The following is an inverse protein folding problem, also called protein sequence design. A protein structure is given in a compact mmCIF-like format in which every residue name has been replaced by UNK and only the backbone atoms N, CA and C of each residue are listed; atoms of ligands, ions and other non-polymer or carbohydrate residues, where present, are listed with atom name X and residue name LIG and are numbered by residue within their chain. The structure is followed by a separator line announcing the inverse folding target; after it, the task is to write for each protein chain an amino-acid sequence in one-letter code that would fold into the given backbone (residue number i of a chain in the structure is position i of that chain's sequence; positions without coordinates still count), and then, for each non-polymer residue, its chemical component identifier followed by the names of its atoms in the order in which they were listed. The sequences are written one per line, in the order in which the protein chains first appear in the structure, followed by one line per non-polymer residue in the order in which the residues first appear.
data_IF_552532150783
#
_entry.id   IF_552532150783
#
_cell.length_a   1.000
_cell.length_b   1.000
_cell.length_c   1.000
_cell.angle_alpha   90.00
_cell.angle_beta   90.00
_cell.angle_gamma   90.00
#
_symmetry.space_group_name_H-M   'P 1'
#
loop_
_entity.id
_entity.type
_entity.pdbx_description
1 polymer ?
#
# COMPACT_ATOMS: atom_id res chain seq x y z
N UNK A 1 42.50 -14.42 64.34
CA UNK A 1 42.77 -13.33 63.91
C UNK A 1 42.13 -12.36 63.15
N UNK A 2 40.52 -11.71 64.20
CA UNK A 2 40.57 -10.64 64.73
C UNK A 2 39.97 -9.84 63.76
N UNK A 3 39.16 -8.96 63.47
CA UNK A 3 38.14 -8.77 64.63
C UNK A 3 36.71 -8.22 64.25
N UNK A 4 35.67 -8.22 64.22
CA UNK A 4 34.43 -7.68 64.84
C UNK A 4 34.37 -6.65 65.17
N UNK A 5 32.83 -6.04 64.85
CA UNK A 5 31.90 -5.28 65.52
C UNK A 5 30.89 -4.41 65.08
N UNK A 6 29.54 -4.60 64.67
CA UNK A 6 28.81 -4.73 66.13
C UNK A 6 27.71 -3.46 65.47
N UNK A 7 26.65 -3.76 64.77
CA UNK A 7 24.86 -3.73 65.72
C UNK A 7 25.04 -2.58 65.62
N UNK A 8 23.03 -1.90 65.95
CA UNK A 8 22.28 -2.82 66.19
C UNK A 8 20.80 -2.06 66.05
N UNK A 9 19.69 -2.48 65.52
CA UNK A 9 18.33 -2.91 65.62
C UNK A 9 17.47 -2.16 66.69
N UNK A 10 16.28 -2.19 66.18
CA UNK A 10 14.75 -2.08 66.93
C UNK A 10 14.34 -1.36 68.10
N UNK A 11 12.95 -1.00 68.31
CA UNK A 11 11.93 -1.43 69.25
C UNK A 11 11.53 0.14 69.78
N UNK A 12 10.67 0.35 69.66
CA UNK A 12 8.66 0.24 70.26
C UNK A 12 8.76 0.79 71.69
N UNK A 13 7.76 1.08 71.45
CA UNK A 13 6.80 1.17 73.16
C UNK A 13 6.93 2.49 73.94
N UNK A 14 5.24 3.14 74.16
CA UNK A 14 4.19 4.12 75.26
C UNK A 14 4.62 5.08 75.71
N UNK A 15 3.58 5.57 75.36
CA UNK A 15 2.41 6.37 76.05
C UNK A 15 2.69 6.73 77.57
N UNK A 16 2.06 8.13 77.19
CA UNK A 16 1.19 8.95 78.40
C UNK A 16 0.18 10.02 77.78
N UNK A 17 -0.90 10.47 77.20
CA UNK A 17 -1.74 10.80 78.20
C UNK A 17 -1.07 12.24 79.26
N UNK A 18 -1.98 13.13 79.64
CA UNK A 18 -3.39 13.68 79.27
C UNK A 18 -3.52 15.06 79.40
N UNK A 19 -4.37 15.97 78.39
CA UNK A 19 -5.68 16.58 78.74
C UNK A 19 -6.21 17.86 78.83
N UNK A 20 -6.76 18.36 78.17
CA UNK A 20 -7.70 19.81 79.24
C UNK A 20 -6.94 21.25 78.48
N UNK A 21 -7.79 21.75 78.07
CA UNK A 21 -9.08 22.87 77.56
C UNK A 21 -9.38 23.72 76.59
N UNK A 22 -10.47 23.64 75.89
CA UNK A 22 -11.50 24.46 76.30
C UNK A 22 -11.80 25.31 75.03
N UNK A 23 -12.52 25.80 73.89
CA UNK A 23 -13.20 26.38 72.96
C UNK A 23 -13.67 27.72 73.81
N UNK A 24 -14.61 28.68 73.08
CA UNK A 24 -14.93 28.79 71.63
C UNK A 24 -14.95 30.45 71.63
N UNK A 25 -14.91 30.96 70.08
CA UNK A 25 -16.06 31.84 69.62
C UNK A 25 -16.34 32.10 67.91
N UNK A 26 -17.37 32.09 67.87
CA UNK A 26 -17.61 32.48 66.10
C UNK A 26 -17.59 34.11 65.91
N UNK A 27 -17.81 33.67 64.65
CA UNK A 27 -17.87 34.87 63.44
C UNK A 27 -17.50 34.59 62.59
N UNK A 28 -18.36 35.08 61.05
CA UNK A 28 -18.98 34.42 60.14
C UNK A 28 -17.71 35.38 59.12
N UNK A 29 -17.53 34.76 57.53
CA UNK A 29 -16.47 34.29 56.77
C UNK A 29 -16.16 35.75 55.52
N UNK A 30 -15.13 36.17 54.66
CA UNK A 30 -14.86 36.83 53.88
C UNK A 30 -14.47 36.11 52.80
N UNK A 31 -14.91 35.82 51.78
CA UNK A 31 -14.35 35.45 50.17
C UNK A 31 -12.96 36.57 49.61
N UNK A 32 -12.17 35.97 49.36
CA UNK A 32 -11.01 36.06 48.12
C UNK A 32 -10.92 35.55 47.36
N UNK A 33 -11.20 36.13 46.42
CA UNK A 33 -11.28 35.38 44.50
C UNK A 33 -9.59 34.84 43.95
N UNK A 34 -9.70 33.79 43.58
CA UNK A 34 -8.20 33.30 42.62
C UNK A 34 -8.41 34.29 41.52
N UNK A 35 -7.65 34.98 41.34
CA UNK A 35 -6.98 35.48 39.85
C UNK A 35 -6.15 34.71 39.18
N UNK A 36 -6.28 33.77 38.63
CA UNK A 36 -5.15 33.26 37.84
C UNK A 36 -5.53 32.11 36.42
N UNK A 37 -6.75 32.82 35.61
CA UNK A 37 -7.18 32.34 34.54
C UNK A 37 -7.03 32.98 32.82
N UNK A 38 -5.94 34.42 32.97
CA UNK A 38 -5.75 35.10 31.63
C UNK A 38 -4.97 34.20 31.10
N UNK A 39 -3.53 34.20 31.29
CA UNK A 39 -2.21 33.87 30.97
C UNK A 39 -2.45 32.06 30.18
N UNK A 40 -2.72 31.30 31.49
CA UNK A 40 -3.27 29.73 30.67
C UNK A 40 -3.96 29.77 29.04
N UNK A 41 -5.23 30.16 29.32
CA UNK A 41 -6.27 30.29 28.29
C UNK A 41 -6.20 30.84 26.85
N UNK A 42 -4.95 31.71 26.91
CA UNK A 42 -4.52 33.01 26.01
C UNK A 42 -3.29 31.59 24.97
N UNK A 43 -2.34 31.14 26.22
CA UNK A 43 -1.72 29.93 25.18
C UNK A 43 -2.34 29.07 24.97
N UNK A 44 -3.39 28.39 25.14
CA UNK A 44 -4.27 26.89 24.69
C UNK A 44 -4.41 27.59 23.60
N UNK A 45 -5.35 29.08 23.53
CA UNK A 45 -5.61 29.79 22.25
C UNK A 45 -4.81 30.02 20.91
N UNK A 46 -3.64 30.04 21.61
CA UNK A 46 -2.37 30.27 20.51
C UNK A 46 -2.12 29.10 19.88
N UNK A 47 -1.71 27.92 20.51
CA UNK A 47 -1.22 26.78 20.22
C UNK A 47 -2.23 26.11 19.16
N UNK A 48 -3.65 26.14 19.83
CA UNK A 48 -4.86 25.79 18.90
C UNK A 48 -4.77 26.48 17.21
N UNK A 49 -4.77 27.98 17.41
CA UNK A 49 -4.44 28.71 16.53
C UNK A 49 -3.11 28.35 15.02
N UNK A 50 -2.48 27.65 15.55
CA UNK A 50 -1.20 27.49 15.34
C UNK A 50 -1.76 26.23 14.27
N UNK A 51 -2.14 25.11 15.18
CA UNK A 51 -2.36 24.03 14.89
C UNK A 51 -3.68 24.14 13.82
N UNK A 52 -4.47 24.91 13.74
CA UNK A 52 -5.35 25.44 12.66
C UNK A 52 -4.67 25.69 11.63
N UNK A 53 -4.26 26.56 11.53
CA UNK A 53 -3.02 26.64 10.47
C UNK A 53 -2.18 25.79 9.78
N UNK A 54 -1.81 24.94 10.74
CA UNK A 54 -0.15 24.31 9.95
C UNK A 54 -1.77 23.04 9.24
N UNK A 55 -2.78 23.04 9.68
CA UNK A 55 -3.65 22.27 9.06
C UNK A 55 -4.32 22.50 8.06
N UNK A 56 -5.14 23.51 7.67
CA UNK A 56 -4.87 24.39 6.47
C UNK A 56 -3.94 24.14 5.44
N UNK A 57 -2.79 24.82 5.62
CA UNK A 57 -1.75 24.69 4.94
C UNK A 57 -1.30 23.45 4.27
N UNK A 58 -1.85 22.25 5.26
CA UNK A 58 -1.26 20.68 4.64
C UNK A 58 -2.10 20.52 3.87
N UNK A 59 -3.30 21.14 3.84
CA UNK A 59 -4.52 20.90 2.91
C UNK A 59 -4.36 21.19 1.52
N UNK A 60 -4.27 22.89 1.80
CA UNK A 60 -3.90 23.82 0.55
C UNK A 60 -2.75 22.87 -0.07
N UNK A 61 -1.34 22.38 0.66
CA UNK A 61 -0.50 21.57 -0.18
C UNK A 61 -0.80 20.48 -0.39
N UNK A 62 -1.84 19.69 -0.04
CA UNK A 62 -2.12 18.71 0.02
C UNK A 62 -3.07 18.93 -1.73
N UNK A 63 -3.94 19.96 -1.52
CA UNK A 63 -4.90 20.05 -2.66
C UNK A 63 -3.73 20.46 -4.03
N UNK A 64 -2.72 21.03 -3.93
CA UNK A 64 -2.38 21.68 -4.98
C UNK A 64 -1.02 20.59 -5.50
N UNK A 65 -0.55 19.57 -4.19
CA UNK A 65 0.09 18.36 -4.71
C UNK A 65 -1.08 17.35 -5.59
N UNK A 66 -1.78 17.31 -5.47
CA UNK A 66 -3.27 16.50 -5.94
C UNK A 66 -3.26 17.14 -7.38
N UNK A 67 -3.76 18.32 -7.62
CA UNK A 67 -3.75 18.88 -8.58
C UNK A 67 -2.41 18.49 -9.67
N UNK A 68 -1.38 18.58 -8.95
CA UNK A 68 -0.05 18.39 -9.77
C UNK A 68 0.29 16.76 -10.41
N UNK A 69 -0.17 15.69 -9.14
CA UNK A 69 -0.41 14.61 -9.49
C UNK A 69 -1.54 13.84 -10.51
N UNK A 70 -2.38 14.51 -10.33
CA UNK A 70 -3.65 13.74 -11.10
C UNK A 70 -3.28 13.73 -12.56
N UNK A 71 -3.77 12.83 -13.52
CA UNK A 71 -3.55 12.57 -15.15
C UNK A 71 -5.11 13.71 -15.02
N UNK A 72 -4.68 13.91 -16.06
CA UNK A 72 -5.59 15.11 -17.22
C UNK A 72 -6.34 14.41 -18.21
N UNK A 73 -5.95 12.51 -18.21
CA UNK A 73 -6.70 11.65 -19.26
C UNK A 73 -8.42 11.55 -18.87
N UNK A 74 -8.63 12.43 -20.12
CA UNK A 74 -10.29 11.47 -20.02
C UNK A 74 -10.65 9.79 -20.43
N UNK A 75 -11.35 9.84 -19.61
CA UNK A 75 -11.56 8.35 -19.40
C UNK A 75 -13.07 8.16 -20.63
N UNK A 76 -12.90 7.25 -21.31
CA UNK A 76 -13.90 6.99 -22.34
C UNK A 76 -14.83 6.13 -22.08
N UNK A 77 -15.83 6.67 -21.65
CA UNK A 77 -16.85 5.78 -20.82
C UNK A 77 -18.17 4.94 -21.83
N UNK A 78 -17.43 5.04 -23.29
CA UNK A 78 -17.88 4.57 -24.36
C UNK A 78 -17.25 3.16 -24.51
N UNK A 79 -15.71 3.29 -24.67
CA UNK A 79 -14.90 2.18 -24.41
C UNK A 79 -14.68 1.18 -23.12
N UNK A 80 -14.88 2.37 -21.94
CA UNK A 80 -15.34 1.59 -20.77
C UNK A 80 -16.87 1.27 -20.84
N UNK A 81 -17.63 1.22 -20.98
CA UNK A 81 -18.93 0.32 -21.19
C UNK A 81 -18.78 -0.42 -22.50
N UNK A 82 -17.99 -0.80 -23.16
CA UNK A 82 -18.28 -1.36 -24.32
C UNK A 82 -17.33 -2.57 -23.84
N UNK A 83 -16.36 -2.60 -23.41
CA UNK A 83 -15.50 -3.70 -23.12
C UNK A 83 -15.50 -4.40 -21.43
N UNK A 84 -16.06 -3.47 -20.97
CA UNK A 84 -16.65 -4.04 -19.65
C UNK A 84 -18.16 -3.70 -19.02
N UNK A 85 -19.20 -3.53 -19.59
CA UNK A 85 -20.16 -3.14 -19.39
C UNK A 85 -21.41 -4.54 -19.23
N UNK A 86 -20.96 -5.37 -19.41
CA UNK A 86 -22.11 -6.85 -19.73
C UNK A 86 -22.27 -6.53 -17.66
N UNK A 87 -23.21 -6.72 -17.63
CA UNK A 87 -24.05 -7.62 -16.61
C UNK A 87 -23.54 -8.14 -15.54
N UNK A 88 -22.25 -8.85 -15.75
CA UNK A 88 -21.45 -9.65 -14.25
C UNK A 88 -20.29 -9.06 -14.11
N UNK A 89 -20.09 -8.15 -13.39
CA UNK A 89 -19.10 -7.64 -13.24
C UNK A 89 -17.93 -7.64 -13.41
N UNK A 90 -17.18 -7.47 -14.82
CA UNK A 90 -16.10 -7.23 -15.44
C UNK A 90 -14.99 -6.30 -14.87
N UNK A 91 -14.46 -6.13 -13.89
CA UNK A 91 -13.50 -5.46 -13.56
C UNK A 91 -12.44 -4.27 -14.32
N UNK A 92 -13.18 -3.12 -13.94
CA UNK A 92 -11.62 -2.12 -15.13
C UNK A 92 -10.69 -2.39 -14.51
N UNK A 93 -9.54 -2.21 -15.20
CA UNK A 93 -7.77 -2.28 -14.77
C UNK A 93 -8.20 -0.59 -14.37
N UNK A 94 -7.66 0.03 -13.54
CA UNK A 94 -6.71 0.53 -12.52
C UNK A 94 -5.86 1.21 -13.37
N UNK A 95 -6.15 2.90 -13.86
CA UNK A 95 -5.20 3.52 -14.86
C UNK A 95 -4.83 2.82 -15.83
N UNK A 96 -5.89 2.25 -16.54
CA UNK A 96 -5.41 1.32 -18.10
C UNK A 96 -5.16 2.43 -18.98
N UNK A 97 -5.37 3.45 -18.96
CA UNK A 97 -5.36 4.74 -19.99
C UNK A 97 -3.66 5.36 -19.96
N UNK A 98 -3.81 5.46 -18.58
CA UNK A 98 -2.11 5.91 -18.42
C UNK A 98 -1.67 4.88 -18.45
N UNK A 99 -1.35 3.49 -18.27
CA UNK A 99 -0.32 2.69 -18.36
C UNK A 99 -0.40 1.84 -19.88
N UNK A 100 -1.55 2.43 -21.01
CA UNK A 100 -1.08 2.47 -22.25
C UNK A 100 -0.13 3.96 -23.35
N UNK A 101 -0.60 4.69 -22.20
CA UNK A 101 0.18 5.79 -22.76
C UNK A 101 1.48 5.60 -22.61
N UNK A 102 1.94 5.21 -21.32
CA UNK A 102 3.67 4.59 -21.18
C UNK A 102 4.13 4.06 -21.65
N UNK A 103 3.79 2.81 -22.59
CA UNK A 103 4.15 2.22 -23.60
C UNK A 103 3.72 2.62 -25.36
N UNK A 104 2.88 3.55 -25.71
CA UNK A 104 2.19 3.56 -26.85
C UNK A 104 3.56 4.35 -27.71
N UNK A 105 4.11 4.74 -26.98
CA UNK A 105 5.68 5.78 -27.82
C UNK A 105 6.54 5.08 -28.42
N UNK A 106 6.85 3.72 -27.85
CA UNK A 106 7.75 2.59 -28.10
C UNK A 106 6.94 1.67 -28.76
N UNK A 107 8.44 0.82 -29.63
CA UNK A 107 8.01 -0.32 -30.02
C UNK A 107 8.02 -1.29 -29.06
N UNK A 108 7.12 -2.28 -28.47
CA UNK A 108 6.95 -2.78 -27.63
C UNK A 108 6.97 -4.49 -27.84
N UNK A 109 7.94 -4.84 -28.49
CA UNK A 109 8.36 -6.30 -28.88
C UNK A 109 8.24 -7.31 -27.95
N UNK A 110 8.40 -7.31 -26.76
CA UNK A 110 8.45 -7.97 -25.63
C UNK A 110 7.98 -7.45 -24.30
N UNK A 111 6.80 -7.61 -23.63
CA UNK A 111 5.93 -7.08 -22.56
C UNK A 111 5.90 -8.27 -21.09
N UNK A 112 6.28 -8.13 -19.82
CA UNK A 112 6.38 -8.62 -19.08
C UNK A 112 4.89 -8.28 -17.79
N UNK A 113 3.95 -8.73 -17.64
CA UNK A 113 2.60 -8.14 -16.41
C UNK A 113 3.12 -9.27 -15.58
N UNK A 114 3.63 -8.40 -14.34
CA UNK A 114 4.11 -9.38 -12.79
C UNK A 114 3.01 -9.32 -12.03
N UNK A 115 1.94 -8.83 -12.40
CA UNK A 115 0.58 -9.05 -11.70
C UNK A 115 -0.31 -8.79 -12.35
N UNK A 116 -0.20 -10.44 -12.70
CA UNK A 116 -1.39 -10.93 -14.24
C UNK A 116 -3.02 -10.15 -14.36
N UNK A 117 -3.32 -10.73 -12.82
CA UNK A 117 -4.67 -10.79 -12.24
C UNK A 117 -5.49 -11.31 -13.34
N UNK A 118 -6.91 -10.48 -13.79
CA UNK A 118 -7.54 -11.44 -14.43
C UNK A 118 -7.22 -11.03 -16.17
N UNK A 119 -6.12 -10.36 -16.40
CA UNK A 119 -5.49 -10.20 -17.71
C UNK A 119 -5.84 -9.14 -18.42
N UNK A 120 -6.35 -8.07 -17.44
CA UNK A 120 -6.95 -7.03 -18.01
C UNK A 120 -6.04 -6.08 -18.25
N UNK A 121 -5.16 -5.62 -18.07
CA UNK A 121 -3.71 -4.20 -18.41
C UNK A 121 -3.26 -5.40 -19.36
N UNK A 122 -3.30 -6.43 -19.26
CA UNK A 122 -2.16 -7.10 -20.17
C UNK A 122 -2.99 -7.19 -21.72
N UNK A 123 -4.16 -8.10 -21.58
CA UNK A 123 -5.54 -7.62 -22.99
C UNK A 123 -5.21 -6.34 -23.37
N UNK A 124 -5.40 -5.12 -23.08
CA UNK A 124 -5.23 -4.34 -24.05
C UNK A 124 -3.83 -3.34 -23.66
N UNK A 125 -2.91 -4.04 -23.73
CA UNK A 125 -1.22 -4.03 -24.17
C UNK A 125 -1.29 -4.51 -25.49
N UNK A 126 -1.37 -5.65 -25.21
CA UNK A 126 -1.74 -7.11 -26.16
C UNK A 126 -2.27 -6.32 -27.75
N UNK A 127 -3.24 -5.51 -27.34
CA UNK A 127 -4.52 -5.05 -28.65
C UNK A 127 -3.55 -3.80 -28.83
N UNK A 128 -3.18 -3.24 -28.19
CA UNK A 128 -1.78 -1.76 -28.33
C UNK A 128 -1.17 -2.25 -29.24
N UNK A 129 -0.46 -3.10 -29.21
CA UNK A 129 0.63 -3.43 -29.77
C UNK A 129 0.84 -4.51 -30.77
N UNK A 130 0.56 -5.01 -31.87
CA UNK A 130 0.36 -6.13 -32.56
C UNK A 130 1.32 -5.98 -33.36
N UNK A 131 2.87 -5.27 -32.63
CA UNK A 131 3.54 -5.75 -33.27
C UNK A 131 5.00 -6.60 -32.63
N UNK A 132 3.83 -7.13 -31.15
CA UNK A 132 4.29 -7.82 -29.87
C UNK A 132 5.02 -8.89 -30.63
N UNK A 133 5.93 -9.80 -30.08
CA UNK A 133 6.56 -11.35 -30.48
C UNK A 133 6.04 -12.23 -29.22
N UNK A 134 6.37 -11.35 -28.17
CA UNK A 134 6.59 -12.27 -26.83
C UNK A 134 5.97 -11.53 -25.46
N UNK A 135 4.94 -12.19 -24.68
CA UNK A 135 4.91 -12.14 -24.11
C UNK A 135 4.94 -12.62 -22.58
N UNK A 136 4.77 -12.43 -21.15
CA UNK A 136 5.13 -13.18 -20.18
C UNK A 136 3.78 -12.63 -19.10
N UNK A 137 3.29 -13.24 -18.59
CA UNK A 137 2.06 -13.14 -17.45
C UNK A 137 2.84 -13.82 -16.20
N UNK A 138 2.58 -13.02 -15.09
CA UNK A 138 2.98 -13.92 -13.76
C UNK A 138 1.98 -13.84 -12.61
N UNK A 139 1.33 -14.38 -11.71
CA UNK A 139 0.61 -14.64 -10.73
C UNK A 139 0.71 -15.49 -9.85
N UNK A 140 0.76 -15.20 -8.65
CA UNK A 140 0.57 -16.19 -7.37
C UNK A 140 -0.52 -16.53 -7.03
N UNK A 141 -1.92 -15.90 -7.70
CA UNK A 141 -3.33 -16.81 -7.44
C UNK A 141 -3.67 -17.42 -8.55
N UNK A 142 -4.25 -18.83 -8.35
CA UNK A 142 -4.56 -20.04 -9.51
C UNK A 142 -5.80 -19.30 -9.92
N UNK A 143 -6.56 -18.74 -9.37
CA UNK A 143 -8.03 -18.49 -9.70
C UNK A 143 -7.69 -16.99 -10.78
N UNK A 144 -6.91 -16.51 -10.41
CA UNK A 144 -6.50 -14.52 -11.52
C UNK A 144 -6.00 -15.35 -12.54
N UNK A 145 -4.44 -16.65 -12.41
CA UNK A 145 -3.94 -17.11 -13.57
C UNK A 145 -5.03 -17.68 -14.51
N UNK A 146 -6.10 -18.50 -14.29
CA UNK A 146 -7.39 -19.22 -14.83
C UNK A 146 -7.97 -18.39 -15.50
N UNK A 147 -8.54 -17.33 -15.29
CA UNK A 147 -9.56 -16.13 -15.64
C UNK A 147 -8.17 -15.50 -16.53
N UNK A 148 -7.14 -14.97 -16.81
CA UNK A 148 -6.37 -14.03 -17.69
C UNK A 148 -5.99 -15.22 -18.46
N UNK A 149 -5.66 -16.12 -18.32
CA UNK A 149 -5.65 -17.60 -19.57
C UNK A 149 -6.92 -17.66 -20.56
N UNK A 150 -7.95 -17.51 -20.13
CA UNK A 150 -8.99 -17.58 -20.84
C UNK A 150 -9.56 -15.93 -21.76
N UNK A 151 -9.03 -15.07 -20.61
CA UNK A 151 -9.33 -13.59 -21.63
C UNK A 151 -7.98 -13.53 -22.73
N UNK A 152 -7.42 -13.77 -22.74
CA UNK A 152 -5.71 -13.77 -22.89
C UNK A 152 -5.92 -14.35 -24.35
N UNK A 153 -6.21 -15.73 -24.33
CA UNK A 153 -6.96 -16.69 -25.31
C UNK A 153 -7.95 -15.78 -26.26
N UNK A 154 -8.77 -15.07 -25.65
CA UNK A 154 -10.18 -14.66 -26.65
C UNK A 154 -9.47 -13.43 -27.46
N UNK A 155 -8.06 -12.75 -26.65
CA UNK A 155 -7.75 -11.50 -27.32
C UNK A 155 -7.08 -11.81 -28.53
N UNK A 156 -5.87 -13.19 -28.88
CA UNK A 156 -4.81 -14.05 -29.86
C UNK A 156 -5.76 -14.14 -30.51
N UNK A 157 -6.92 -14.87 -30.32
CA UNK A 157 -8.03 -15.99 -31.21
C UNK A 157 -8.54 -14.97 -32.07
N UNK A 158 -9.50 -13.56 -31.79
CA UNK A 158 -10.50 -12.93 -32.19
C UNK A 158 -9.69 -11.95 -33.60
N UNK A 159 -8.23 -11.72 -33.73
CA UNK A 159 -8.20 -11.29 -34.79
C UNK A 159 -7.05 -12.47 -35.75
N UNK A 160 -8.15 -13.49 -35.79
CA UNK A 160 -7.48 -14.49 -36.70
C UNK A 160 -7.86 -15.00 -37.90
N UNK A 161 -8.21 -13.95 -38.51
CA UNK A 161 -9.02 -13.94 -39.97
C UNK A 161 -7.67 -13.13 -40.63
N UNK A 162 -6.20 -14.47 -40.91
CA UNK A 162 -5.74 -14.32 -41.94
C UNK A 162 -4.47 -13.45 -41.69
N UNK A 163 -3.97 -13.73 -40.24
CA UNK A 163 -2.45 -12.87 -39.49
C UNK A 163 -2.12 -13.73 -38.19
N UNK A 164 -1.85 -15.29 -38.39
CA UNK A 164 -1.23 -16.21 -37.33
C UNK A 164 -0.28 -15.16 -36.68
N UNK A 165 -0.75 -14.76 -35.49
CA UNK A 165 -0.14 -13.76 -34.75
C UNK A 165 1.20 -14.49 -34.12
N UNK A 166 2.37 -14.09 -35.11
CA UNK A 166 3.35 -14.88 -33.84
C UNK A 166 3.93 -14.14 -32.40
N UNK A 167 2.64 -14.38 -31.68
CA UNK A 167 3.22 -13.87 -30.52
C UNK A 167 3.00 -14.67 -29.78
N UNK A 168 4.05 -15.39 -28.81
CA UNK A 168 4.89 -16.23 -28.02
C UNK A 168 3.93 -15.85 -26.36
N UNK A 169 2.31 -16.11 -25.91
CA UNK A 169 2.19 -16.29 -24.75
C UNK A 169 2.47 -17.22 -24.02
N UNK A 170 3.43 -16.49 -22.91
CA UNK A 170 3.37 -17.58 -21.68
C UNK A 170 2.55 -16.81 -20.70
N UNK A 171 1.89 -17.54 -19.44
CA UNK A 171 1.81 -17.10 -18.25
C UNK A 171 1.67 -18.44 -17.30
N UNK A 172 2.12 -18.24 -16.40
CA UNK A 172 3.17 -18.62 -14.87
C UNK A 172 2.52 -18.00 -13.71
N UNK A 173 2.14 -19.30 -12.57
CA UNK A 173 1.76 -19.47 -11.30
C UNK A 173 3.30 -19.31 -10.66
N UNK A 174 3.99 -17.94 -10.90
CA UNK A 174 4.89 -17.95 -10.12
C UNK A 174 4.75 -16.37 -9.42
N UNK A 175 5.33 -15.72 -8.51
CA UNK A 175 5.96 -14.52 -7.74
C UNK A 175 6.80 -13.69 -8.85
N UNK A 176 6.35 -12.91 -8.82
CA UNK A 176 7.51 -12.03 -9.67
C UNK A 176 8.73 -11.66 -9.27
N UNK A 177 8.87 -12.03 -8.02
CA UNK A 177 10.35 -12.42 -7.69
C UNK A 177 11.60 -13.21 -8.03
N UNK A 178 10.48 -13.68 -8.61
CA UNK A 178 11.36 -14.69 -9.33
C UNK A 178 11.28 -14.37 -11.43
N UNK A 179 11.56 -12.89 -11.81
CA UNK A 179 11.04 -12.72 -13.15
C UNK A 179 12.60 -13.34 -13.51
N UNK A 180 14.01 -12.79 -13.03
CA UNK A 180 14.82 -13.65 -13.67
C UNK A 180 15.08 -14.72 -14.26
N UNK A 181 15.10 -15.69 -13.03
CA UNK A 181 14.65 -17.31 -13.43
C UNK A 181 14.03 -17.39 -14.20
N UNK A 182 12.29 -16.74 -14.23
CA UNK A 182 11.66 -17.28 -15.39
C UNK A 182 12.19 -16.83 -17.28
N UNK A 183 12.88 -15.83 -16.63
CA UNK A 183 12.78 -15.47 -18.57
C UNK A 183 13.90 -16.14 -18.95
N UNK A 184 14.97 -16.73 -18.05
CA UNK A 184 16.23 -17.45 -18.31
C UNK A 184 15.50 -19.09 -18.82
N UNK A 185 14.41 -19.60 -18.39
CA UNK A 185 13.91 -20.74 -17.84
C UNK A 185 12.86 -20.49 -19.45
N UNK A 186 12.42 -19.36 -19.80
CA UNK A 186 11.92 -19.11 -20.73
C UNK A 186 12.12 -19.19 -22.37
N UNK A 187 12.65 -18.56 -22.29
CA UNK A 187 14.48 -17.95 -23.62
C UNK A 187 15.67 -17.16 -22.64
N UNK A 188 16.18 -18.34 -23.56
CA UNK A 188 17.78 -17.42 -22.54
C UNK A 188 18.27 -16.25 -23.27
N UNK A 189 17.91 -16.37 -24.65
CA UNK A 189 18.34 -15.51 -25.63
C UNK A 189 17.45 -13.75 -25.09
N UNK A 190 16.32 -14.29 -24.41
CA UNK A 190 15.15 -12.62 -24.74
C UNK A 190 16.16 -11.79 -23.43
N UNK A 191 16.89 -12.87 -22.40
CA UNK A 191 17.87 -12.09 -21.40
C UNK A 191 18.81 -10.97 -21.72
N UNK A 192 19.45 -11.62 -22.81
CA UNK A 192 20.88 -10.97 -23.58
C UNK A 192 20.13 -9.63 -23.94
N UNK A 193 19.18 -9.24 -24.36
CA UNK A 193 18.86 -7.78 -25.63
C UNK A 193 17.98 -7.25 -23.94
N UNK A 194 17.19 -8.40 -22.97
CA UNK A 194 16.25 -7.55 -22.37
C UNK A 194 14.93 -7.55 -22.56
N UNK A 195 14.00 -7.53 -21.85
CA UNK A 195 12.60 -6.75 -22.08
C UNK A 195 12.18 -5.63 -22.46
N UNK A 196 11.27 -5.01 -23.32
CA UNK A 196 11.08 -3.67 -23.48
C UNK A 196 9.97 -2.54 -22.51
N UNK A 197 8.90 -3.99 -22.22
CA UNK A 197 7.93 -3.29 -21.05
C UNK A 197 8.10 -4.51 -19.95
N UNK A 198 7.81 -3.92 -18.57
CA UNK A 198 7.23 -4.42 -17.44
C UNK A 198 6.48 -3.63 -16.88
N UNK A 199 5.17 -4.06 -16.31
CA UNK A 199 4.16 -3.71 -15.37
C UNK A 199 4.04 -4.19 -14.11
N UNK A 200 4.37 -3.70 -13.03
CA UNK A 200 3.49 -3.83 -11.44
C UNK A 200 2.36 -3.12 -11.31
N UNK A 201 1.27 -4.00 -11.24
CA UNK A 201 0.01 -3.72 -10.75
C UNK A 201 -0.27 -4.10 -9.15
N UNK A 202 0.40 -3.72 -8.12
CA UNK A 202 0.45 -4.23 -7.00
C UNK A 202 -0.97 -4.17 -6.13
N UNK A 203 -1.19 -5.38 -5.09
CA UNK A 203 -1.78 -5.22 -4.25
C UNK A 203 -2.91 -6.55 -4.50
N UNK A 204 -4.32 -6.24 -4.60
CA UNK A 204 -5.10 -7.29 -4.29
C UNK A 204 -6.26 -7.46 -5.59
N UNK A 205 -6.55 -8.26 -5.83
CA UNK A 205 -7.09 -8.56 -7.51
C UNK A 205 -8.95 -8.77 -6.99
N UNK A 206 -9.36 -8.05 -7.71
CA UNK A 206 -11.13 -8.38 -6.97
C UNK A 206 -11.49 -9.28 -6.70
N UNK A 207 -10.85 -11.04 -7.62
CA UNK A 207 -11.37 -12.02 -7.11
C UNK A 207 -11.21 -12.63 -5.48
N UNK A 208 -10.02 -11.88 -4.77
CA UNK A 208 -9.43 -12.16 -3.91
C UNK A 208 -10.62 -11.54 -2.97
N UNK A 209 -10.47 -9.92 -2.97
CA UNK A 209 -11.79 -9.08 -1.90
C UNK A 209 -13.41 -9.70 -2.28
N UNK A 210 -13.44 -9.76 -3.41
CA UNK A 210 -14.72 -10.43 -3.30
C UNK A 210 -15.36 -11.68 -3.12
N UNK A 211 -14.26 -12.87 -3.22
CA UNK A 211 -14.76 -13.96 -2.27
C UNK A 211 -14.10 -14.04 -0.89
N UNK A 212 -14.93 -14.55 0.01
CA UNK A 212 -15.26 -14.17 1.20
C UNK A 212 -13.86 -14.91 2.07
N UNK A 213 -14.29 -16.33 1.39
CA UNK A 213 -13.02 -17.41 1.56
C UNK A 213 -12.27 -17.35 1.73
N UNK A 214 -11.64 -16.32 0.73
CA UNK A 214 -10.20 -15.48 0.49
C UNK A 214 -9.90 -14.87 1.92
N UNK A 215 -10.36 -14.48 3.38
CA UNK A 215 -10.24 -13.53 4.05
C UNK A 215 -10.03 -12.13 4.05
N UNK A 216 -10.12 -11.76 2.72
CA UNK A 216 -9.16 -10.24 2.31
C UNK A 216 -10.49 -8.94 2.50
N UNK A 217 -11.82 -9.54 2.67
CA UNK A 217 -12.65 -8.55 3.17
C UNK A 217 -12.93 -8.25 4.44
N UNK A 218 -12.92 -6.99 4.78
CA UNK A 218 -13.47 -6.40 5.81
C UNK A 218 -14.29 -6.41 5.79
N UNK A 219 -15.62 -6.17 5.22
CA UNK A 219 -17.11 -5.88 5.11
C UNK A 219 -17.88 -7.76 5.03
N UNK A 220 -17.57 -8.75 4.15
CA UNK A 220 -17.82 -9.79 4.49
C UNK A 220 -17.23 -10.99 5.25
N UNK A 221 -17.88 -11.55 5.73
CA UNK A 221 -17.37 -13.03 6.82
C UNK A 221 -16.62 -13.52 6.45
N UNK A 222 -15.52 -14.83 6.67
CA UNK A 222 -14.90 -15.18 5.91
C UNK A 222 -13.31 -16.05 7.39
N UNK A 223 -13.12 -16.75 6.78
CA UNK A 223 -11.44 -16.83 7.00
C UNK A 223 -10.64 -16.27 7.39
N UNK A 224 -9.92 -16.72 8.50
CA UNK A 224 -7.95 -15.17 8.87
C UNK A 224 -7.11 -15.53 7.91
N UNK A 225 -7.63 -16.27 6.58
CA UNK A 225 -6.42 -16.94 5.64
C UNK A 225 -5.26 -15.57 5.26
N UNK A 226 -5.77 -15.11 3.99
CA UNK A 226 -5.06 -13.55 3.37
C UNK A 226 -4.47 -13.80 2.53
N UNK A 227 -4.07 -15.46 2.10
CA UNK A 227 -3.13 -15.14 1.39
C UNK A 227 -3.24 -15.23 -0.07
N UNK A 228 -2.30 -14.84 -0.75
CA UNK A 228 -2.77 -14.60 -2.33
C UNK A 228 -2.56 -15.54 -2.71
N UNK A 229 -1.34 -16.76 -2.54
CA UNK A 229 -0.95 -18.34 -3.06
C UNK A 229 -1.45 -19.17 -1.77
N UNK A 230 -2.49 -19.68 -2.08
CA UNK A 230 -3.20 -20.59 -1.56
C UNK A 230 -3.02 -21.73 -0.99
N UNK A 231 -1.48 -22.16 -1.46
CA UNK A 231 -0.25 -22.78 -1.26
C UNK A 231 0.47 -22.79 -0.49
N UNK A 232 0.64 -21.17 0.16
CA UNK A 232 1.37 -20.50 1.02
C UNK A 232 0.91 -20.87 2.66
N UNK A 233 2.28 -21.35 3.53
CA UNK A 233 2.26 -21.96 4.67
C UNK A 233 1.35 -21.25 5.58
N UNK A 234 1.63 -19.29 5.76
CA UNK A 234 1.45 -18.90 6.79
C UNK A 234 -0.36 -17.91 6.56
N UNK A 235 -1.31 -18.12 7.25
CA UNK A 235 -2.44 -17.49 7.45
C UNK A 235 -2.72 -16.21 8.32
N UNK A 236 -3.33 -15.56 8.17
CA UNK A 236 -3.15 -14.45 9.12
C UNK A 236 -3.65 -14.98 10.77
N UNK A 237 -4.56 -16.18 10.26
CA UNK A 237 -4.93 -16.57 11.81
C UNK A 237 -3.76 -16.90 12.78
N UNK A 238 -2.68 -17.57 11.90
CA UNK A 238 -1.58 -17.99 12.34
C UNK A 238 -0.54 -16.67 13.26
N UNK A 239 -1.05 -15.78 12.29
CA UNK A 239 -0.32 -14.23 12.88
C UNK A 239 -0.36 -14.11 14.14
N UNK A 240 -2.00 -13.81 14.03
CA UNK A 240 -2.83 -13.51 15.51
C UNK A 240 -2.99 -14.39 16.32
N UNK A 241 -2.49 -15.29 16.41
CA UNK A 241 -2.96 -16.49 17.52
C UNK A 241 -1.70 -16.98 18.29
N UNK A 242 -0.72 -16.93 17.03
CA UNK A 242 0.74 -17.72 17.47
C UNK A 242 1.68 -17.25 17.32
N UNK A 243 2.26 -15.60 16.76
CA UNK A 243 3.36 -15.03 16.67
C UNK A 243 3.33 -14.39 17.86
N UNK A 244 4.75 -13.77 18.75
CA UNK A 244 5.13 -12.82 19.48
C UNK A 244 4.24 -11.83 19.55
N UNK A 245 3.84 -11.55 20.85
CA UNK A 245 2.93 -10.00 20.87
C UNK A 245 3.83 -8.62 20.28
N UNK A 246 4.95 -8.94 20.60
CA UNK A 246 5.80 -7.66 20.12
C UNK A 246 5.53 -7.88 18.30
N UNK A 247 5.62 -8.83 17.45
CA UNK A 247 5.83 -8.69 16.23
C UNK A 247 4.39 -8.78 15.95
N UNK A 248 3.17 -8.49 16.46
CA UNK A 248 2.24 -8.38 16.05
C UNK A 248 1.81 -6.89 16.47
N UNK A 249 2.13 -6.63 17.11
CA UNK A 249 2.46 -4.56 17.73
C UNK A 249 3.27 -4.90 16.54
N UNK A 250 4.34 -4.67 15.76
CA UNK A 250 5.25 -4.38 15.08
C UNK A 250 4.74 -4.10 13.92
N UNK A 251 3.30 -5.22 13.05
CA UNK A 251 2.86 -5.49 12.12
C UNK A 251 1.86 -4.38 11.99
N UNK A 252 1.04 -4.18 12.99
CA UNK A 252 0.43 -3.27 13.43
C UNK A 252 0.59 -2.10 13.10
N UNK A 253 1.87 -1.63 13.68
CA UNK A 253 2.70 -0.21 13.38
C UNK A 253 3.46 -0.06 12.17
N UNK A 254 3.92 -0.30 11.87
CA UNK A 254 4.61 -0.85 10.85
C UNK A 254 4.22 -1.29 9.39
N UNK A 255 3.36 -1.63 8.90
CA UNK A 255 2.79 -2.35 8.68
C UNK A 255 1.43 -1.89 8.11
N UNK A 256 0.59 -1.58 9.16
CA UNK A 256 -0.40 -0.96 9.09
C UNK A 256 -0.39 0.52 9.19
N UNK A 257 0.43 1.18 9.54
CA UNK A 257 0.81 2.81 9.94
C UNK A 257 -0.30 3.04 10.87
N UNK A 258 -0.82 2.19 12.16
CA UNK A 258 -1.78 2.26 13.13
C UNK A 258 -1.79 3.07 14.23
N UNK A 259 -1.91 3.94 14.76
CA UNK A 259 -1.34 4.91 16.06
C UNK A 259 -1.79 4.16 17.30
N UNK A 260 -2.79 3.44 17.21
CA UNK A 260 -3.56 2.74 18.30
C UNK A 260 -3.32 1.21 18.16
N UNK A 261 -1.98 1.12 17.75
CA UNK A 261 -1.47 -0.57 17.40
C UNK A 261 -1.11 -0.67 18.81
N UNK A 262 -0.47 -0.70 19.72
CA UNK A 262 -0.06 -1.38 21.32
C UNK A 262 -1.53 -1.56 22.00
N UNK A 263 -2.56 -0.60 21.66
CA UNK A 263 -4.00 -1.17 22.59
C UNK A 263 -4.34 -2.19 21.43
N UNK A 264 -4.32 -2.10 20.15
CA UNK A 264 -5.13 -3.49 19.61
C UNK A 264 -3.96 -4.81 20.16
N UNK A 265 -2.85 -4.38 20.03
CA UNK A 265 -1.81 -5.90 20.12
C UNK A 265 -2.38 -6.13 21.81
N UNK A 266 -2.79 -5.52 22.43
CA UNK A 266 -3.22 -6.00 23.44
C UNK A 266 -4.53 -6.96 23.70
N UNK A 267 -5.40 -6.25 23.09
CA UNK A 267 -7.18 -6.66 22.96
C UNK A 267 -6.73 -8.33 22.07
N UNK A 268 -5.82 -8.26 21.21
CA UNK A 268 -5.70 -9.20 20.38
C UNK A 268 -4.65 -10.55 21.10
N UNK A 269 -3.90 -10.23 21.93
CA UNK A 269 -3.76 -11.10 23.00
C UNK A 269 -4.18 -11.70 24.23
N UNK A 270 -5.14 -10.47 24.18
CA UNK A 270 -6.29 -10.76 25.74
C UNK A 270 -7.50 -11.82 25.07
N UNK A 271 -7.54 -11.77 23.18
CA UNK A 271 -8.20 -12.99 22.90
C UNK A 271 -8.01 -14.04 22.72
N UNK A 272 -6.32 -14.01 22.81
CA UNK A 272 -6.26 -15.52 22.45
C UNK A 272 -6.30 -16.50 24.10
N UNK A 273 -6.64 -15.68 25.19
CA UNK A 273 -6.42 -16.22 26.30
C UNK A 273 -8.02 -17.27 26.30
N UNK A 274 -9.10 -16.23 25.16
CA UNK A 274 -10.56 -16.66 25.19
C UNK A 274 -10.29 -17.82 24.01
N UNK A 275 -9.74 -18.35 23.34
CA UNK A 275 -9.80 -19.48 22.30
C UNK A 275 -8.73 -18.77 20.90
N UNK A 276 -8.86 -17.68 21.24
CA UNK A 276 -7.96 -16.88 19.71
C UNK A 276 -8.93 -16.17 18.86
N UNK A 277 -8.98 -15.45 17.54
CA UNK A 277 -9.37 -15.27 16.53
C UNK A 277 -9.44 -16.04 15.56
N UNK A 278 -10.38 -16.49 14.51
CA UNK A 278 -11.08 -17.50 13.77
C UNK A 278 -11.34 -17.18 12.37
N UNK A 279 -12.20 -15.79 12.45
CA UNK A 279 -12.57 -15.44 11.26
C UNK A 279 -12.60 -13.63 11.24
N UNK A 280 -12.62 -13.05 10.28
CA UNK A 280 -12.47 -11.72 9.33
C UNK A 280 -13.25 -11.02 10.36
N UNK A 281 -14.50 -11.44 10.63
CA UNK A 281 -16.08 -10.61 11.50
C UNK A 281 -15.41 -10.60 13.17
N UNK A 282 -14.67 -11.58 13.99
CA UNK A 282 -14.33 -11.63 15.02
C UNK A 282 -13.29 -10.89 15.34
N UNK A 283 -12.25 -10.38 14.10
CA UNK A 283 -10.83 -9.68 14.77
C UNK A 283 -11.81 -8.02 14.02
N UNK A 284 -12.91 -8.12 13.09
CA UNK A 284 -13.75 -6.88 13.06
C UNK A 284 -14.26 -6.29 14.17
N UNK A 285 -15.45 -6.55 14.76
CA UNK A 285 -16.01 -6.56 16.14
C UNK A 285 -14.29 -6.37 17.38
N UNK A 286 -13.74 -7.20 17.34
CA UNK A 286 -12.28 -6.57 18.30
C UNK A 286 -12.08 -5.64 18.03
N UNK A 287 -11.32 -4.79 17.09
CA UNK A 287 -11.60 -3.54 16.22
C UNK A 287 -12.30 -2.72 16.47
N UNK A 288 -13.38 -2.72 16.13
CA UNK A 288 -14.98 -2.26 16.95
C UNK A 288 -15.09 -1.61 18.17
N UNK A 289 -14.56 -2.45 18.90
CA UNK A 289 -14.84 -2.52 20.16
C UNK A 289 -13.52 -1.89 21.22
N UNK A 290 -12.36 -2.02 20.09
CA UNK A 290 -11.08 -0.95 20.54
C UNK A 290 -11.00 0.38 20.29
N UNK A 291 -12.11 1.05 19.21
CA UNK A 291 -11.97 2.11 18.78
C UNK A 291 -12.61 3.34 19.57
N UNK A 292 -12.14 3.91 20.19
CA UNK A 292 -13.23 4.96 20.93
C UNK A 292 -14.06 6.02 19.77
N UNK A 293 -15.09 5.69 19.91
CA UNK A 293 -16.33 6.46 19.66
C UNK A 293 -15.93 7.99 19.05
N UNK A 294 -14.93 8.89 19.89
CA UNK A 294 -14.63 10.09 20.28
C UNK A 294 -13.23 10.24 18.73
N UNK A 295 -12.61 9.48 18.70
CA UNK A 295 -11.68 9.53 17.40
C UNK A 295 -12.02 9.17 16.00
N UNK A 296 -12.69 9.97 15.34
CA UNK A 296 -12.99 9.72 13.61
C UNK A 296 -14.37 9.38 13.28
N UNK A 297 -15.58 9.46 14.40
CA UNK A 297 -16.96 9.30 13.88
C UNK A 297 -17.39 7.79 13.52
N UNK A 298 -18.44 7.83 13.14
CA UNK A 298 -19.07 6.35 12.47
C UNK A 298 -18.20 5.50 11.81
N UNK A 299 -17.06 6.37 11.32
CA UNK A 299 -16.47 5.58 10.14
C UNK A 299 -14.96 4.93 10.90
N UNK A 300 -14.33 5.28 11.85
CA UNK A 300 -13.23 5.47 12.29
C UNK A 300 -12.70 4.12 13.07
N UNK A 301 -13.71 3.39 12.78
CA UNK A 301 -13.49 1.69 12.89
C UNK A 301 -13.01 0.89 11.43
N UNK A 302 -13.42 1.16 10.43
CA UNK A 302 -13.34 1.21 9.18
C UNK A 302 -12.10 1.51 8.97
N UNK A 303 -11.26 2.71 8.67
CA UNK A 303 -9.95 3.04 8.65
C UNK A 303 -9.00 2.32 9.63
N UNK A 304 -9.65 2.04 10.77
CA UNK A 304 -8.75 0.63 11.54
C UNK A 304 -8.59 -0.46 11.19
N UNK A 305 -9.62 -0.88 11.06
CA UNK A 305 -9.92 -2.17 10.36
C UNK A 305 -9.04 -2.35 8.93
N UNK A 306 -9.43 -1.37 8.01
CA UNK A 306 -8.36 -1.57 6.68
C UNK A 306 -7.48 -1.36 6.87
N UNK A 307 -6.40 -0.77 7.75
CA UNK A 307 -5.00 -1.20 7.93
C UNK A 307 -4.67 -2.25 8.62
N UNK A 308 -5.27 -2.86 9.57
CA UNK A 308 -4.53 -3.76 10.25
C UNK A 308 -5.03 -5.23 9.11
N UNK A 309 -5.85 -5.14 8.30
CA UNK A 309 -6.36 -5.89 7.25
C UNK A 309 -5.01 -5.59 5.98
N UNK A 310 -4.34 -4.74 6.03
CA UNK A 310 -3.30 -4.07 5.71
C UNK A 310 -1.98 -5.12 6.09
N UNK A 311 -1.95 -4.39 7.49
CA UNK A 311 -1.05 -4.79 7.90
C UNK A 311 -0.97 -6.57 8.31
N UNK A 312 -2.09 -7.27 8.02
CA UNK A 312 -2.07 -8.69 8.28
C UNK A 312 -1.75 -9.69 6.67
N UNK A 313 -1.99 -8.59 5.70
CA UNK A 313 -1.71 -8.67 4.43
C UNK A 313 -0.52 -9.07 3.68
N UNK A 314 -0.31 -7.90 4.27
CA UNK A 314 1.74 -7.61 4.11
C UNK A 314 2.50 -8.85 4.38
N UNK A 315 1.98 -8.74 5.80
CA UNK A 315 2.65 -10.01 6.65
C UNK A 315 2.97 -11.18 6.25
N UNK A 316 1.49 -12.04 5.88
CA UNK A 316 1.49 -13.25 5.34
C UNK A 316 1.89 -13.34 3.94
N UNK A 317 2.23 -12.24 2.94
CA UNK A 317 2.40 -12.39 1.54
C UNK A 317 4.24 -11.90 1.60
N UNK A 318 4.53 -11.42 2.49
CA UNK A 318 5.79 -10.77 2.30
C UNK A 318 5.95 -9.53 1.34
N UNK A 319 5.01 -8.95 1.38
CA UNK A 319 4.79 -8.18 0.27
C UNK A 319 5.96 -6.90 0.15
N UNK A 320 6.05 -5.87 1.14
CA UNK A 320 7.08 -4.97 0.87
C UNK A 320 8.66 -5.86 0.94
N UNK A 321 9.32 -6.83 1.00
CA UNK A 321 10.24 -7.31 0.96
C UNK A 321 10.31 -7.53 -0.61
N UNK A 322 9.31 -8.79 -0.48
CA UNK A 322 9.59 -9.15 -1.73
C UNK A 322 9.37 -7.99 -3.07
N UNK A 323 8.72 -6.96 -2.91
CA UNK A 323 8.40 -5.65 -3.81
C UNK A 323 10.00 -4.71 -3.96
N UNK A 324 10.41 -4.88 -2.71
CA UNK A 324 11.72 -4.27 -2.81
C UNK A 324 12.93 -4.79 -4.03
N UNK A 325 12.91 -5.96 -3.67
CA UNK A 325 14.20 -7.11 -4.45
C UNK A 325 13.50 -6.86 -5.58
N UNK A 326 12.05 -7.44 -6.16
CA UNK A 326 11.73 -7.61 -7.21
C UNK A 326 11.94 -6.11 -8.66
N UNK A 327 11.94 -5.13 -7.79
CA UNK A 327 12.51 -4.04 -8.76
C UNK A 327 13.44 -3.92 -9.54
N UNK A 328 14.63 -4.08 -8.13
CA UNK A 328 15.92 -4.00 -9.00
C UNK A 328 16.00 -5.43 -9.53
N UNK A 329 14.91 -6.58 -9.77
CA UNK A 329 15.20 -7.79 -10.69
C UNK A 329 14.81 -7.10 -11.92
N UNK A 330 13.57 -6.48 -12.14
CA UNK A 330 12.64 -6.30 -12.95
C UNK A 330 13.54 -4.91 -14.12
N UNK A 331 14.35 -3.72 -13.22
CA UNK A 331 14.88 -2.87 -13.98
C UNK A 331 16.24 -3.46 -14.62
N UNK A 332 16.64 -4.29 -13.86
CA UNK A 332 17.98 -5.30 -14.95
C UNK A 332 17.77 -6.13 -15.46
N UNK A 333 16.43 -6.77 -16.21
CA UNK A 333 15.58 -7.50 -17.22
C UNK A 333 15.59 -6.56 -18.15
N UNK A 334 15.35 -5.48 -18.19
CA UNK A 334 14.92 -4.29 -19.31
C UNK A 334 16.08 -4.09 -20.43
N UNK A 335 15.54 -3.96 -21.38
CA UNK A 335 16.36 -3.49 -22.57
C UNK A 335 16.53 -2.15 -22.57
N UNK A 336 17.62 -1.59 -23.42
CA UNK A 336 18.26 -0.44 -23.17
C UNK A 336 16.80 0.54 -24.46
N UNK A 337 16.39 1.83 -23.74
CA UNK A 337 15.12 2.21 -24.07
C UNK A 337 13.65 1.35 -23.40
N UNK A 338 13.90 0.45 -22.34
CA UNK A 338 13.10 -0.33 -21.87
C UNK A 338 12.35 0.48 -20.55
N UNK A 339 10.82 0.03 -20.34
CA UNK A 339 9.97 0.78 -19.05
C UNK A 339 9.69 -0.32 -18.20
N UNK A 340 9.78 0.53 -16.66
CA UNK A 340 9.08 0.11 -15.98
C UNK A 340 8.17 0.92 -15.09
N UNK A 341 6.94 0.24 -15.27
CA UNK A 341 5.53 0.74 -14.81
C UNK A 341 5.34 -0.29 -13.42
N UNK A 342 4.93 0.69 -12.43
CA UNK A 342 4.60 0.41 -11.28
C UNK A 342 3.36 0.99 -10.39
N UNK A 343 2.42 0.26 -10.49
CA UNK A 343 0.80 1.14 -9.77
C UNK A 343 1.22 0.45 -8.27
N UNK A 344 0.81 1.38 -7.12
CA UNK A 344 1.24 1.31 -5.58
C UNK A 344 -0.39 1.92 -5.41
N UNK A 345 -0.71 1.26 -4.31
CA UNK A 345 -1.96 1.52 -3.91
C UNK A 345 -1.63 2.13 -2.41
N UNK A 346 -1.06 1.66 -1.40
CA UNK A 346 -0.65 2.34 -0.27
C UNK A 346 0.55 3.18 -0.23
N UNK A 347 0.81 4.47 0.79
CA UNK A 347 1.92 4.96 0.99
C UNK A 347 3.22 4.04 1.24
N UNK A 348 2.89 2.88 1.89
CA UNK A 348 4.52 1.74 2.05
C UNK A 348 5.08 1.26 0.67
N UNK A 349 4.16 1.02 -0.30
CA UNK A 349 4.75 0.21 -1.30
C UNK A 349 5.15 1.53 -2.37
N UNK A 350 4.34 3.05 -2.48
CA UNK A 350 4.84 4.15 -3.08
C UNK A 350 6.25 4.30 -2.61
N UNK A 351 6.11 4.18 -1.43
CA UNK A 351 8.07 4.91 -0.89
C UNK A 351 8.92 4.23 -0.93
N UNK A 352 8.64 2.60 -1.11
CA UNK A 352 9.75 1.43 -1.97
C UNK A 352 10.09 1.94 -3.25
N UNK A 353 9.10 2.21 -4.21
CA UNK A 353 9.30 2.07 -5.60
C UNK A 353 10.07 3.38 -5.44
N UNK A 354 9.26 4.51 -4.86
CA UNK A 354 10.16 5.70 -5.14
C UNK A 354 11.81 5.60 -4.63
N UNK A 355 11.99 5.16 -3.60
CA UNK A 355 13.54 4.62 -2.93
C UNK A 355 14.51 3.98 -4.18
N UNK A 356 13.67 2.98 -4.67
CA UNK A 356 14.21 1.81 -5.38
C UNK A 356 14.79 2.76 -6.97
N UNK A 357 13.94 3.28 -7.37
CA UNK A 357 14.15 4.15 -8.59
C UNK A 357 15.32 5.58 -8.43
N UNK A 358 15.16 6.12 -6.68
CA UNK A 358 16.19 6.90 -7.12
C UNK A 358 17.56 6.45 -6.87
N UNK A 359 17.46 4.62 -5.90
CA UNK A 359 19.04 4.83 -6.13
C UNK A 359 19.18 4.18 -6.87
N UNK A 360 18.49 3.77 -8.12
CA UNK A 360 18.88 2.88 -9.65
C UNK A 360 19.48 4.07 -10.14
N UNK A 361 19.01 5.06 -10.38
CA UNK A 361 19.56 6.60 -10.84
C UNK A 361 21.12 6.79 -10.25
N UNK A 362 20.91 6.85 -9.12
CA UNK A 362 22.49 6.99 -8.36
C UNK A 362 22.64 8.04 -7.95
N UNK A 363 21.43 9.67 -7.73
CA UNK A 363 21.02 10.63 -7.81
C UNK A 363 20.87 10.92 -5.95
N UNK A 364 21.71 12.22 -5.49
CA UNK A 364 21.05 12.62 -4.73
C UNK A 364 19.48 12.91 -4.36
N UNK A 365 18.44 13.36 -3.41
CA UNK A 365 17.13 14.51 -3.94
C UNK A 365 17.93 15.72 -4.04
N UNK A 366 19.35 15.60 -4.38
CA UNK A 366 19.44 17.44 -4.57
C UNK A 366 20.21 16.94 -6.18
N UNK A 367 20.38 16.11 -6.88
CA UNK A 367 20.97 16.33 -8.19
C UNK A 367 19.87 16.38 -9.31
N UNK A 368 19.28 17.15 -9.23
CA UNK A 368 18.17 17.38 -10.44
C UNK A 368 18.16 18.20 -11.02
N UNK A 369 18.42 17.69 -12.48
CA UNK A 369 18.29 18.37 -13.53
C UNK A 369 16.53 18.53 -13.92
N UNK A 370 15.97 19.58 -13.43
CA UNK A 370 14.96 20.57 -14.45
C UNK A 370 15.18 19.75 -15.75
N UNK A 371 15.01 19.59 -16.88
CA UNK A 371 14.95 19.47 -18.05
C UNK A 371 13.36 19.75 -18.28
N UNK A 372 13.07 21.16 -18.26
CA UNK A 372 11.82 21.89 -19.30
C UNK A 372 12.26 21.45 -20.66
N UNK A 373 11.68 19.99 -21.14
CA UNK A 373 11.73 19.19 -22.14
C UNK A 373 11.60 20.54 -23.43
N UNK A 374 12.13 21.12 -23.72
CA UNK A 374 12.40 21.83 -25.09
C UNK A 374 12.01 21.21 -26.54
N UNK A 375 12.67 19.99 -26.53
CA UNK A 375 13.28 19.64 -28.03
C UNK A 375 12.94 18.29 -28.47
N UNK A 376 12.54 16.77 -27.79
CA UNK A 376 11.90 15.85 -28.25
C UNK A 376 10.89 15.30 -27.67
N UNK A 377 9.79 14.74 -28.68
CA UNK A 377 8.87 14.07 -28.61
C UNK A 377 7.91 14.19 -27.35
N UNK A 378 7.36 15.28 -26.89
CA UNK A 378 6.28 15.25 -25.72
C UNK A 378 5.25 14.24 -25.52
N UNK A 379 5.76 12.62 -25.06
CA UNK A 379 4.41 12.66 -24.23
C UNK A 379 4.20 13.21 -23.08
N UNK A 380 2.71 13.98 -23.37
CA UNK A 380 1.65 14.87 -22.70
C UNK A 380 1.63 14.21 -21.31
N UNK A 381 1.78 13.17 -20.85
CA UNK A 381 1.70 12.31 -19.43
C UNK A 381 3.29 12.74 -18.90
N UNK A 382 4.37 12.86 -19.69
CA UNK A 382 5.48 13.03 -18.76
C UNK A 382 5.60 14.65 -18.22
N UNK A 383 5.49 14.80 -16.94
CA UNK A 383 5.47 16.42 -16.40
C UNK A 383 6.95 16.73 -15.86
N UNK A 384 7.78 15.70 -15.11
CA UNK A 384 8.86 15.70 -14.65
C UNK A 384 9.49 14.66 -14.46
N UNK A 385 11.31 14.66 -14.88
CA UNK A 385 12.16 13.59 -14.91
C UNK A 385 12.78 13.61 -14.40
N UNK A 386 13.86 12.36 -13.76
CA UNK A 386 15.17 12.65 -12.91
C UNK A 386 16.00 11.92 -13.72
N UNK A 387 17.22 12.38 -14.57
CA UNK A 387 18.02 11.49 -15.50
C UNK A 387 18.97 11.13 -14.46
N UNK A 388 19.11 10.21 -14.47
CA UNK A 388 20.72 9.64 -14.12
C UNK A 388 21.77 9.17 -15.34
N UNK A 389 22.81 8.27 -15.07
CA UNK A 389 23.67 7.41 -15.75
C UNK A 389 22.87 6.62 -16.22
N UNK A 390 22.45 5.42 -16.14
CA UNK A 390 21.80 4.18 -16.64
C UNK A 390 20.32 4.37 -16.62
N UNK A 391 19.79 5.28 -16.22
CA UNK A 391 17.91 5.33 -16.37
C UNK A 391 17.65 6.54 -15.90
N UNK A 392 16.16 6.99 -16.29
CA UNK A 392 15.63 7.88 -16.48
C UNK A 392 14.19 7.93 -15.90
N UNK A 393 14.19 8.65 -14.38
CA UNK A 393 12.43 8.43 -13.76
C UNK A 393 11.64 8.78 -14.71
N UNK A 394 10.80 8.85 -15.41
CA UNK A 394 9.57 9.62 -15.89
C UNK A 394 8.43 10.04 -15.22
N UNK A 395 8.18 9.53 -14.19
CA UNK A 395 7.46 10.35 -13.10
C UNK A 395 7.77 10.90 -11.46
N UNK A 396 8.98 11.99 -11.80
CA UNK A 396 9.42 12.70 -10.60
C UNK A 396 8.11 12.24 -9.38
N UNK A 397 6.93 12.99 -9.54
CA UNK A 397 5.76 12.59 -9.50
C UNK A 397 5.12 11.52 -9.29
N UNK A 398 4.45 10.83 -9.00
CA UNK A 398 3.24 9.49 -9.23
C UNK A 398 1.98 10.36 -9.81
N UNK A 399 1.89 9.47 -10.85
CA UNK A 399 0.45 9.81 -11.81
C UNK A 399 -0.09 9.41 -10.79
N UNK A 400 -1.84 10.26 -10.28
CA UNK A 400 -2.70 9.72 -9.80
C UNK A 400 -4.12 9.85 -10.53
N UNK A 401 -4.92 8.98 -10.49
CA UNK A 401 -6.02 8.86 -11.45
C UNK A 401 -7.34 10.47 -11.42
N UNK A 402 -7.96 10.51 -12.13
CA UNK A 402 -9.06 11.31 -12.86
C UNK A 402 -9.54 11.36 -11.73
N UNK A 403 -10.69 12.32 -11.35
CA UNK A 403 -11.56 12.32 -10.57
C UNK A 403 -12.67 11.59 -11.41
N UNK A 404 -12.85 11.31 -12.15
CA UNK A 404 -14.03 10.54 -13.21
C UNK A 404 -13.60 8.90 -13.15
N UNK A 405 -12.39 8.77 -13.16
CA UNK A 405 -12.25 7.13 -12.47
C UNK A 405 -12.61 6.95 -10.94
N UNK A 406 -11.92 7.75 -9.95
CA UNK A 406 -11.85 7.87 -8.84
C UNK A 406 -13.33 7.27 -8.55
N UNK A 407 -14.59 8.10 -8.91
CA UNK A 407 -16.22 8.02 -8.66
C UNK A 407 -16.52 6.68 -9.74
N UNK A 408 -15.88 6.15 -10.76
CA UNK A 408 -16.70 5.00 -11.36
C UNK A 408 -15.85 3.36 -10.63
N UNK A 409 -14.36 3.79 -10.46
CA UNK A 409 -13.42 2.89 -9.97
C UNK A 409 -12.80 3.20 -8.76
N UNK A 410 -13.76 2.95 -7.49
CA UNK A 410 -13.42 3.32 -6.46
C UNK A 410 -12.28 2.40 -5.28
N UNK A 411 -11.50 1.48 -6.24
CA UNK A 411 -10.27 1.09 -6.38
C UNK A 411 -9.10 1.82 -7.07
N UNK A 412 -9.16 2.51 -7.53
CA UNK A 412 -8.28 3.98 -8.09
C UNK A 412 -8.08 4.51 -7.20
N UNK A 413 -8.82 5.00 -6.41
CA UNK A 413 -8.67 6.61 -5.29
C UNK A 413 -7.29 6.62 -4.91
N UNK A 414 -6.70 5.61 -4.74
CA UNK A 414 -5.49 5.44 -3.94
C UNK A 414 -4.25 4.93 -4.52
N UNK A 415 -4.17 4.95 -6.62
CA UNK A 415 -2.87 4.41 -6.75
C UNK A 415 -2.43 5.39 -7.53
N UNK A 416 -1.21 4.85 -7.83
CA UNK A 416 -0.09 6.25 -7.84
C UNK A 416 0.42 5.19 -8.69
N UNK A 417 1.19 5.85 -10.01
CA UNK A 417 1.52 5.33 -11.15
C UNK A 417 3.31 5.71 -10.84
N UNK A 418 4.29 5.23 -11.20
CA UNK A 418 5.36 5.61 -10.95
C UNK A 418 6.34 4.72 -12.71
N UNK A 419 7.25 5.34 -13.42
CA UNK A 419 7.42 4.99 -14.61
C UNK A 419 9.12 5.46 -14.48
N UNK A 420 9.86 4.14 -14.50
CA UNK A 420 11.34 4.84 -14.60
C UNK A 420 11.87 3.73 -16.41
N UNK A 421 12.67 4.29 -17.15
CA UNK A 421 13.42 4.04 -18.42
C UNK A 421 14.71 3.87 -17.84
N UNK A 422 15.17 2.58 -18.30
CA UNK A 422 16.51 2.28 -18.58
C UNK A 422 17.30 2.95 -19.94
N UNK A 423 18.53 3.71 -20.01
CA UNK A 423 19.21 4.04 -21.08
C UNK A 423 20.34 2.97 -21.64
#
# INVERSE_FOLDING_TARGET
MALAAIASAKSLIRKKLFLHSNSPSKFFPLCFSISTTTAALKNKNKVTKIQKRKQKWNSEANLLLKRRTRSDKELDEEIFLKHYGNGDSVHVPVMLGEVLDVFASMRLDSFVDCTLGAGGHSSAIIQAHPEMKFYVGLDVDPVAHEMAQSQLKGVVHKDSCDKISDLQVHTLLKNFKNIKSVLHEIDGEILADGVHGILMDLGMSSMQVNNSERGFSVLNDGPLDMRMNPEASLRAEDILNSWPDSEVGRILRDYGEENNWYSLQNKIVKARLTGGLHSTRELVDLIRNSTSWTRGGRQGWIKTATRVFQALRIAVNDELNTLKDSIRACFDSLASGGRLAVISFHSLEDRIVKQAFLNIVNCSEDDFVKIDTSDSVKEGWIKQIVQGRDATILTKRPITPSEKEEKLNTRSRSAKLRVIQKI
#
